data_IF_273861609714
#
_entry.id   IF_273861609714
#
_cell.length_a   1.000
_cell.length_b   1.000
_cell.length_c   1.000
_cell.angle_alpha   90.00
_cell.angle_beta   90.00
_cell.angle_gamma   90.00
#
_symmetry.space_group_name_H-M   'P 1'
#
loop_
_entity.id
_entity.type
_entity.pdbx_description
1 polymer ?
#
# COMPACT_ATOMS: atom_id res chain seq x y z
N UNK A 1 -31.39 -34.33 33.78
CA UNK A 1 -32.77 -33.19 33.12
C UNK A 1 -31.24 -32.05 33.60
N UNK A 2 -30.97 -31.24 32.96
CA UNK A 2 -30.79 -29.73 33.16
C UNK A 2 -30.19 -29.50 31.40
N UNK A 3 -31.52 -28.97 30.95
CA UNK A 3 -31.35 -28.21 29.52
C UNK A 3 -30.65 -26.64 29.79
N UNK A 4 -29.88 -26.47 28.68
CA UNK A 4 -29.45 -24.70 28.76
C UNK A 4 -30.01 -24.60 26.84
N UNK A 5 -30.57 -24.42 26.87
CA UNK A 5 -30.86 -23.89 25.14
C UNK A 5 -30.79 -22.37 25.28
N UNK A 6 -29.74 -21.75 24.21
CA UNK A 6 -29.83 -20.16 24.14
C UNK A 6 -29.92 -19.96 22.70
N UNK A 7 -29.92 -19.30 21.84
CA UNK A 7 -30.92 -19.33 20.53
C UNK A 7 -29.90 -19.12 18.95
N UNK A 8 -31.01 -19.77 18.38
CA UNK A 8 -31.03 -19.04 17.05
C UNK A 8 -30.46 -18.10 16.71
N UNK A 9 -29.05 -17.59 15.98
CA UNK A 9 -28.57 -16.50 14.92
C UNK A 9 -28.88 -16.90 13.65
N UNK A 10 -30.30 -17.02 12.69
CA UNK A 10 -30.13 -16.84 11.33
C UNK A 10 -29.86 -15.86 10.63
N UNK A 11 -28.48 -16.02 10.20
CA UNK A 11 -27.88 -15.12 9.04
C UNK A 11 -28.19 -15.09 7.80
N UNK A 12 -29.45 -14.94 6.93
CA UNK A 12 -29.68 -15.35 5.99
C UNK A 12 -29.65 -14.02 4.96
N UNK A 13 -29.00 -13.74 3.91
CA UNK A 13 -28.37 -12.84 2.47
C UNK A 13 -27.16 -13.27 2.62
N UNK A 14 -27.15 -13.85 1.19
CA UNK A 14 -26.89 -13.97 0.06
C UNK A 14 -26.61 -13.22 -1.01
N UNK A 15 -25.26 -13.38 -1.55
CA UNK A 15 -24.98 -12.68 -2.41
C UNK A 15 -23.98 -13.87 -3.20
N UNK A 16 -24.52 -14.47 -4.44
CA UNK A 16 -23.83 -15.22 -4.71
C UNK A 16 -23.00 -14.36 -6.34
N UNK A 17 -22.07 -14.09 -6.85
CA UNK A 17 -21.78 -13.48 -7.57
C UNK A 17 -21.68 -14.65 -8.90
N UNK A 18 -23.02 -14.41 -9.78
CA UNK A 18 -22.96 -14.89 -10.63
C UNK A 18 -22.52 -13.98 -11.69
N UNK A 19 -21.27 -14.20 -12.25
CA UNK A 19 -20.82 -12.96 -13.50
C UNK A 19 -19.42 -14.02 -14.34
N UNK A 20 -20.21 -15.15 -15.09
CA UNK A 20 -19.49 -15.50 -15.95
C UNK A 20 -20.26 -14.88 -17.44
N UNK A 21 -19.57 -13.68 -17.76
CA UNK A 21 -19.24 -13.73 -19.62
C UNK A 21 -18.25 -13.49 -19.54
N UNK A 22 -17.80 -14.71 -20.62
CA UNK A 22 -16.96 -14.91 -21.86
C UNK A 22 -17.31 -13.76 -22.85
N UNK A 23 -16.46 -12.78 -22.89
CA UNK A 23 -16.43 -11.69 -24.16
C UNK A 23 -15.42 -11.00 -24.37
N UNK A 24 -14.76 -11.95 -25.22
CA UNK A 24 -13.11 -11.86 -26.32
C UNK A 24 -13.90 -10.01 -26.15
N UNK A 25 -12.97 -9.01 -25.49
CA UNK A 25 -12.65 -7.47 -25.78
C UNK A 25 -11.08 -7.38 -24.94
N UNK A 26 -10.53 -6.74 -26.76
CA UNK A 26 -9.71 -6.72 -26.62
C UNK A 26 -9.31 -5.13 -25.75
N UNK A 27 -8.80 -5.92 -24.57
CA UNK A 27 -8.26 -4.86 -23.52
C UNK A 27 -6.87 -4.87 -22.75
N UNK A 28 -6.52 -6.07 -22.84
CA UNK A 28 -5.75 -6.74 -22.09
C UNK A 28 -4.40 -5.89 -21.55
N UNK A 29 -4.07 -4.77 -22.42
CA UNK A 29 -2.38 -4.24 -21.79
C UNK A 29 -2.29 -2.86 -20.89
N UNK A 30 -3.40 -2.42 -20.39
CA UNK A 30 -3.73 -1.04 -19.89
C UNK A 30 -3.95 -1.51 -18.50
N UNK A 31 -4.96 -2.36 -18.56
CA UNK A 31 -5.66 -3.19 -16.92
C UNK A 31 -4.29 -3.73 -16.46
N UNK A 32 -3.73 -4.84 -17.09
CA UNK A 32 -2.41 -5.41 -16.47
C UNK A 32 -1.38 -4.75 -15.95
N UNK A 33 -0.93 -3.77 -16.84
CA UNK A 33 0.27 -2.99 -16.60
C UNK A 33 -0.13 -2.15 -14.99
N UNK A 34 -0.98 -1.81 -15.03
CA UNK A 34 -1.29 -1.13 -13.46
C UNK A 34 -1.68 -1.90 -12.23
N UNK A 35 -1.98 -3.12 -12.84
CA UNK A 35 -2.44 -4.01 -11.41
C UNK A 35 -1.06 -4.94 -11.18
N UNK A 36 -0.12 -5.21 -11.98
CA UNK A 36 1.70 -5.06 -11.48
C UNK A 36 2.15 -3.78 -10.56
N UNK A 37 1.91 -3.19 -11.16
CA UNK A 37 2.14 -1.91 -10.65
C UNK A 37 1.68 -1.54 -9.09
N UNK A 38 0.31 -1.89 -8.83
CA UNK A 38 -0.35 -1.35 -7.49
C UNK A 38 0.45 -2.45 -6.28
N UNK A 39 -0.11 -3.99 -7.13
CA UNK A 39 0.82 -4.82 -6.26
C UNK A 39 2.14 -4.60 -6.25
N UNK A 40 2.91 -4.19 -6.42
CA UNK A 40 4.52 -4.13 -5.73
C UNK A 40 4.21 -2.99 -5.33
N UNK A 41 3.96 -1.73 -5.96
CA UNK A 41 3.45 -0.55 -5.15
C UNK A 41 3.05 -0.88 -3.51
N UNK A 42 1.93 -1.60 -3.33
CA UNK A 42 1.75 -1.68 -1.83
C UNK A 42 2.66 -2.70 -1.20
N UNK A 43 3.49 -3.90 -1.78
CA UNK A 43 4.02 -4.43 -1.25
C UNK A 43 5.48 -3.95 -1.22
N UNK A 44 5.95 -2.99 -1.62
CA UNK A 44 7.28 -2.28 -1.57
C UNK A 44 6.91 -1.21 -0.22
N UNK A 45 5.69 -0.59 -0.05
CA UNK A 45 5.55 0.34 1.03
C UNK A 45 5.13 -0.49 1.82
N UNK A 46 4.25 -1.88 2.64
CA UNK A 46 4.48 -2.68 3.49
C UNK A 46 5.79 -3.16 4.56
N UNK A 47 6.73 -3.07 3.57
CA UNK A 47 8.09 -3.70 3.79
C UNK A 47 8.45 -2.18 4.13
N UNK A 48 8.01 -0.96 3.96
CA UNK A 48 8.86 0.57 4.21
C UNK A 48 7.87 0.42 6.09
N UNK A 49 6.51 0.26 5.71
CA UNK A 49 5.90 0.48 7.33
C UNK A 49 6.70 -0.79 7.74
N UNK A 50 6.84 -1.81 7.85
CA UNK A 50 7.53 -2.91 8.69
C UNK A 50 8.39 -2.04 9.24
N UNK A 51 9.22 -2.12 8.64
CA UNK A 51 10.86 -1.44 8.79
C UNK A 51 10.80 -0.24 9.52
N UNK A 52 10.01 0.73 9.33
CA UNK A 52 9.58 2.03 10.11
C UNK A 52 9.11 1.43 11.47
N UNK A 53 8.12 0.37 12.28
CA UNK A 53 7.52 -0.37 12.74
C UNK A 53 8.48 -0.83 13.61
N UNK A 54 9.79 -1.61 13.22
CA UNK A 54 10.58 -2.19 14.08
C UNK A 54 11.57 -1.75 14.42
N UNK A 55 11.48 -0.49 13.73
CA UNK A 55 12.74 0.46 13.75
C UNK A 55 14.43 -0.44 13.83
N UNK A 56 15.55 -0.12 14.36
CA UNK A 56 16.88 -0.50 14.31
C UNK A 56 16.65 -1.89 14.98
N UNK A 57 16.25 -1.40 16.35
CA UNK A 57 16.07 -2.50 17.76
C UNK A 57 17.34 -1.68 18.57
N UNK A 58 17.07 -2.40 19.48
CA UNK A 58 18.02 -2.02 20.81
C UNK A 58 19.52 -2.27 20.47
N UNK A 59 20.21 -2.09 20.39
CA UNK A 59 21.65 -1.98 19.67
C UNK A 59 21.83 -2.61 18.72
N UNK A 60 20.65 -2.93 17.88
CA UNK A 60 20.44 -2.78 16.45
C UNK A 60 21.74 -1.99 15.51
N UNK A 61 21.73 -2.18 14.06
CA UNK A 61 22.58 -2.10 12.94
C UNK A 61 22.11 -0.50 12.63
N UNK A 62 21.88 0.52 13.15
CA UNK A 62 21.11 2.09 11.99
C UNK A 62 21.67 1.92 10.82
N UNK A 63 22.61 1.79 10.71
CA UNK A 63 23.44 2.08 9.16
C UNK A 63 22.82 0.87 8.58
N UNK A 64 22.70 -0.21 8.60
CA UNK A 64 21.45 -1.16 7.94
C UNK A 64 20.42 -0.61 7.85
N UNK A 65 19.71 -0.58 9.15
CA UNK A 65 18.11 -0.44 9.17
C UNK A 65 17.89 0.97 7.87
N UNK A 66 18.43 1.92 7.92
CA UNK A 66 18.12 2.89 7.09
C UNK A 66 18.51 2.78 5.45
N UNK A 67 19.38 1.83 5.32
CA UNK A 67 19.96 1.06 4.05
C UNK A 67 18.51 0.37 3.63
N UNK A 68 18.38 -0.57 4.14
CA UNK A 68 17.20 -1.07 3.74
C UNK A 68 15.83 -0.65 3.78
N UNK A 69 15.31 0.43 4.31
CA UNK A 69 14.21 1.54 4.89
C UNK A 69 14.60 2.59 3.27
N UNK A 70 16.13 2.83 2.75
CA UNK A 70 16.42 3.80 1.42
C UNK A 70 15.68 2.33 -0.09
N UNK A 71 16.41 1.12 0.28
CA UNK A 71 16.14 -0.04 -0.32
C UNK A 71 14.95 0.20 -0.81
N UNK A 72 14.33 -0.29 0.24
CA UNK A 72 12.21 -0.52 -0.16
C UNK A 72 11.59 0.96 -0.74
N UNK A 73 11.96 2.44 -0.45
CA UNK A 73 11.95 3.58 -1.14
C UNK A 73 12.09 3.68 -2.58
N UNK A 74 13.35 2.69 -3.06
CA UNK A 74 14.12 2.51 -4.29
C UNK A 74 13.10 1.99 -5.19
N UNK A 75 12.35 0.89 -4.63
CA UNK A 75 10.99 -0.03 -5.35
C UNK A 75 10.43 0.61 -6.23
N UNK A 76 9.96 1.78 -5.32
CA UNK A 76 8.49 2.35 -5.58
C UNK A 76 9.01 3.77 -6.92
N UNK A 77 10.56 4.12 -6.93
CA UNK A 77 10.75 5.07 -7.98
C UNK A 77 10.66 4.68 -9.60
N UNK A 78 11.04 3.27 -9.84
CA UNK A 78 10.65 2.23 -10.97
C UNK A 78 9.47 2.42 -11.24
N UNK A 79 7.94 2.00 -10.72
CA UNK A 79 7.16 1.48 -10.87
C UNK A 79 5.97 3.14 -11.73
N UNK A 80 6.46 3.97 -11.40
CA UNK A 80 6.30 5.29 -12.07
C UNK A 80 5.87 5.36 -14.01
N UNK A 81 7.19 4.28 -14.14
CA UNK A 81 7.25 4.62 -15.96
C UNK A 81 6.84 3.17 -15.83
N UNK A 82 6.42 2.26 -15.34
CA UNK A 82 5.92 0.84 -15.47
C UNK A 82 4.16 1.38 -15.60
N UNK A 83 3.51 2.36 -14.79
CA UNK A 83 1.84 2.51 -14.82
C UNK A 83 1.83 3.81 -15.78
N UNK A 84 0.23 3.71 -16.06
CA UNK A 84 -0.48 4.55 -17.09
C UNK A 84 -1.22 5.16 -15.70
N UNK A 85 -1.49 6.46 -16.60
CA UNK A 85 -2.78 7.50 -15.98
C UNK A 85 -2.45 8.22 -14.80
N UNK A 86 -3.53 8.13 -13.93
CA UNK A 86 -3.34 8.77 -12.06
C UNK A 86 -2.46 7.63 -11.83
N UNK A 87 -2.47 6.36 -11.98
CA UNK A 87 -1.44 5.61 -10.96
C UNK A 87 -0.51 6.36 -11.50
N UNK A 88 0.36 6.43 -12.31
CA UNK A 88 1.94 6.93 -13.03
C UNK A 88 1.54 8.27 -12.57
N UNK A 89 0.78 9.20 -12.48
CA UNK A 89 0.98 10.51 -11.78
C UNK A 89 1.10 10.57 -10.68
N UNK A 90 0.17 9.64 -9.71
CA UNK A 90 0.32 9.79 -8.29
C UNK A 90 1.85 9.38 -7.93
N UNK A 91 2.00 8.04 -8.39
CA UNK A 91 3.52 7.12 -8.06
C UNK A 91 4.81 8.27 -8.04
N UNK A 92 4.40 9.16 -9.43
CA UNK A 92 5.51 10.21 -9.58
C UNK A 92 5.80 11.30 -8.65
N UNK A 93 4.55 12.28 -8.30
CA UNK A 93 3.96 12.81 -7.18
C UNK A 93 4.65 12.16 -5.79
N UNK A 94 4.45 11.27 -5.38
CA UNK A 94 4.79 10.26 -4.07
C UNK A 94 6.48 10.26 -4.36
N UNK A 95 7.23 9.93 -5.43
CA UNK A 95 8.61 9.97 -5.63
C UNK A 95 9.17 11.31 -5.34
N UNK A 96 8.44 12.42 -6.08
CA UNK A 96 8.96 13.67 -5.55
C UNK A 96 9.17 14.18 -4.24
N UNK A 97 8.13 13.67 -4.03
CA UNK A 97 7.99 14.22 -2.55
C UNK A 97 8.71 13.30 -1.62
N UNK A 98 9.14 12.28 -1.52
CA UNK A 98 10.30 11.80 -0.77
C UNK A 98 11.60 12.61 -0.13
N UNK A 99 11.30 12.07 0.98
CA UNK A 99 13.05 13.16 1.97
C UNK A 99 13.84 12.36 1.16
N UNK A 100 15.37 13.27 1.07
CA UNK A 100 16.45 12.44 0.55
C UNK A 100 17.23 11.92 1.81
N UNK A 101 16.69 11.97 3.15
CA UNK A 101 16.76 11.12 4.34
C UNK A 101 15.39 10.60 4.62
N UNK A 102 15.50 9.07 4.14
CA UNK A 102 14.33 8.37 5.03
C UNK A 102 13.73 8.18 6.19
N UNK A 103 14.70 8.66 7.14
CA UNK A 103 14.96 8.60 8.49
C UNK A 103 13.75 10.10 8.68
N UNK A 104 13.83 11.30 8.27
CA UNK A 104 12.58 11.86 8.36
C UNK A 104 10.95 11.42 8.06
N UNK A 105 11.41 10.73 7.31
CA UNK A 105 9.67 9.64 6.76
C UNK A 105 9.66 9.40 8.53
N UNK A 106 10.05 9.31 9.46
CA UNK A 106 9.28 8.39 11.04
C UNK A 106 9.48 9.60 12.11
N UNK A 107 10.41 10.32 12.17
CA UNK A 107 10.67 12.39 13.29
C UNK A 107 9.12 11.81 13.37
N UNK A 108 9.11 12.43 14.65
CA UNK A 108 7.84 13.36 15.47
C UNK A 108 7.45 14.47 15.00
N UNK A 109 6.42 14.41 14.78
CA UNK A 109 5.50 15.10 13.51
C UNK A 109 6.01 15.43 12.38
N UNK A 110 6.47 14.19 11.76
CA UNK A 110 7.21 14.33 10.72
C UNK A 110 6.49 15.05 9.17
N UNK A 111 6.28 16.21 8.70
CA UNK A 111 5.90 16.42 7.55
C UNK A 111 5.94 15.41 6.48
N UNK A 112 7.25 15.55 6.17
CA UNK A 112 7.55 14.28 5.25
C UNK A 112 6.95 12.58 5.23
N UNK A 113 6.89 12.23 6.53
CA UNK A 113 6.31 11.09 6.57
C UNK A 113 4.26 11.44 6.52
N UNK A 114 4.26 12.78 6.91
CA UNK A 114 2.69 12.86 6.79
C UNK A 114 2.24 12.92 5.27
N UNK A 115 3.26 13.57 4.11
CA UNK A 115 3.36 13.62 3.03
C UNK A 115 3.32 12.41 2.18
N UNK A 116 4.41 11.59 2.47
CA UNK A 116 3.83 9.98 2.48
C UNK A 116 3.12 9.27 2.42
N UNK A 117 2.35 9.26 3.62
CA UNK A 117 0.94 8.55 3.94
C UNK A 117 -0.43 9.12 2.99
N UNK A 118 -0.36 10.31 2.45
CA UNK A 118 -1.49 11.00 1.84
C UNK A 118 -1.38 11.07 0.53
N UNK A 119 0.15 10.92 0.02
CA UNK A 119 0.13 10.25 -1.30
C UNK A 119 0.20 8.53 -2.01
N UNK A 120 0.81 7.87 -0.72
CA UNK A 120 0.11 6.87 -0.94
C UNK A 120 -1.10 6.14 -0.51
N UNK A 121 -1.88 6.76 -0.29
CA UNK A 121 -3.19 6.70 -0.03
C UNK A 121 -3.84 7.29 -1.51
N UNK A 122 -3.46 7.99 -2.33
CA UNK A 122 -4.00 8.55 -3.85
C UNK A 122 -3.09 7.50 -4.45
N UNK A 123 -2.32 7.25 -4.19
CA UNK A 123 -1.83 6.19 -5.18
C UNK A 123 -2.78 4.89 -4.99
N UNK A 124 -2.80 4.29 -3.93
CA UNK A 124 -4.25 3.42 -3.16
C UNK A 124 -5.71 3.54 -4.07
N UNK A 125 -5.78 4.66 -3.78
CA UNK A 125 -7.44 5.76 -4.27
C UNK A 125 -7.38 5.36 -6.09
N UNK A 126 -6.02 5.70 -6.67
CA UNK A 126 -6.01 5.54 -8.32
C UNK A 126 -5.85 4.38 -8.65
N UNK A 127 -5.10 3.25 -8.10
CA UNK A 127 -4.93 1.87 -8.27
C UNK A 127 -6.55 1.39 -7.77
N UNK A 128 -7.70 1.63 -7.14
CA UNK A 128 -8.83 1.07 -7.11
C UNK A 128 -9.73 1.25 -8.43
N UNK A 129 -9.49 2.90 -8.22
CA UNK A 129 -9.73 3.56 -9.93
C UNK A 129 -9.79 2.60 -11.38
N UNK A 130 -8.38 1.83 -10.78
CA UNK A 130 -8.09 1.27 -12.72
C UNK A 130 -8.03 0.06 -12.82
N UNK A 131 -9.25 -0.89 -10.91
CA UNK A 131 -9.76 -1.96 -10.96
C UNK A 131 -8.76 -2.91 -10.38
N UNK A 132 -7.57 -2.44 -9.46
CA UNK A 132 -7.17 -2.97 -8.71
C UNK A 132 -6.49 -2.55 -7.11
N UNK A 133 -8.12 -2.54 -6.21
CA UNK A 133 -7.94 -2.86 -5.13
C UNK A 133 -6.45 -3.19 -4.17
N UNK A 134 -5.94 -2.14 -3.71
CA UNK A 134 -4.54 -2.57 -2.65
C UNK A 134 -4.81 -1.74 -1.49
N UNK A 135 -4.63 -2.76 -0.07
CA UNK A 135 -4.68 -2.44 1.49
C UNK A 135 -3.03 -2.24 1.58
N UNK A 136 -2.94 -0.83 2.41
CA UNK A 136 -1.65 -0.42 2.66
C UNK A 136 -1.34 -1.05 4.30
N UNK A 137 -0.11 -1.54 4.34
CA UNK A 137 -0.15 -1.22 6.13
C UNK A 137 0.15 -0.12 6.70
N UNK A 138 -0.29 0.35 8.40
CA UNK A 138 -0.60 1.30 8.74
C UNK A 138 0.97 1.88 8.70
N UNK A 139 1.51 3.40 7.93
CA UNK A 139 2.79 3.35 8.26
C UNK A 139 2.64 4.40 9.59
N UNK A 140 4.24 3.84 10.16
CA UNK A 140 4.05 4.54 12.55
C UNK A 140 3.91 5.76 12.24
N UNK A 141 3.36 6.88 12.01
CA UNK A 141 3.48 7.85 12.30
C UNK A 141 3.62 8.74 13.68
N UNK A 142 4.59 9.38 14.30
CA UNK A 142 4.86 9.70 15.69
C UNK A 142 4.06 11.56 15.56
N UNK A 143 3.08 11.19 16.50
CA UNK A 143 2.63 12.23 16.35
C UNK A 143 2.60 12.68 18.34
N UNK A 144 3.15 14.11 18.64
CA UNK A 144 3.26 14.33 20.09
C UNK A 144 1.82 15.33 20.57
#
# INVERSE_FOLDING_TARGET
MRFTLIPVVAFAALVALVGCSSSDSADGSVLGANADVCTKFSAAHDELAALATTGPGVGGDTVRWTADKDAALAKISPLADQAEGQVKANIQKLVSALPKDSLELTEADSVSGQAFVDNSEAVATSCDSSGTTVELAEFPLQKF
#
